data_IF_512919689422
#
_entry.id   IF_512919689422
#
_cell.length_a   1.000
_cell.length_b   1.000
_cell.length_c   1.000
_cell.angle_alpha   90.00
_cell.angle_beta   90.00
_cell.angle_gamma   90.00
#
_symmetry.space_group_name_H-M   'P 1'
#
loop_
_entity.id
_entity.type
_entity.pdbx_description
1 polymer ?
#
# COMPACT_ATOMS: atom_id res chain seq x y z
N UNK A 1 -0.55 -35.52 43.44
CA UNK A 1 -1.26 -35.64 42.52
C UNK A 1 -1.17 -34.51 41.31
N UNK A 2 -0.81 -34.41 40.16
CA UNK A 2 0.13 -33.56 39.67
C UNK A 2 -0.88 -32.32 38.95
N UNK A 3 -0.50 -31.04 39.41
CA UNK A 3 -1.13 -29.57 39.22
C UNK A 3 -1.41 -29.76 37.43
N UNK A 4 -2.78 -29.92 37.05
CA UNK A 4 -3.18 -29.49 35.27
C UNK A 4 -2.49 -28.08 34.99
N UNK A 5 -1.70 -28.20 34.49
CA UNK A 5 -1.24 -26.96 33.35
C UNK A 5 -1.16 -26.87 32.24
N UNK A 6 -2.87 -25.92 32.25
CA UNK A 6 -3.40 -25.43 31.32
C UNK A 6 -2.50 -24.78 30.37
N UNK A 7 -1.40 -25.15 29.41
CA UNK A 7 -0.85 -24.63 28.78
C UNK A 7 -2.12 -23.61 27.85
N UNK A 8 -1.65 -22.28 27.97
CA UNK A 8 -2.58 -21.38 27.00
C UNK A 8 -1.77 -21.32 26.26
N UNK A 9 -2.89 -21.86 24.66
CA UNK A 9 -2.65 -22.22 23.72
C UNK A 9 -2.16 -20.75 23.05
N UNK A 10 -0.98 -20.63 22.28
CA UNK A 10 -0.81 -19.41 21.59
C UNK A 10 -2.12 -18.08 20.54
N UNK A 11 -2.78 -17.23 21.51
CA UNK A 11 -3.78 -16.81 20.66
C UNK A 11 -3.46 -17.08 19.05
N UNK A 12 -3.84 -17.38 18.26
CA UNK A 12 -3.66 -17.19 17.22
C UNK A 12 -4.13 -15.75 16.93
N UNK A 13 -2.79 -15.00 16.08
CA UNK A 13 -2.75 -13.52 15.54
C UNK A 13 -3.98 -13.77 14.59
N UNK A 14 -5.21 -13.12 14.96
CA UNK A 14 -6.02 -12.82 13.40
C UNK A 14 -5.43 -11.92 12.79
N UNK A 15 -4.70 -12.34 11.75
CA UNK A 15 -4.24 -11.68 10.34
C UNK A 15 -5.40 -10.46 10.00
N UNK A 16 -5.35 -9.77 9.79
CA UNK A 16 -6.15 -8.34 9.74
C UNK A 16 -6.98 -9.01 7.94
N UNK A 17 -8.45 -8.82 8.02
CA UNK A 17 -8.98 -9.28 7.00
C UNK A 17 -8.58 -8.27 5.65
N UNK A 18 -7.94 -8.04 5.37
CA UNK A 18 -7.39 -6.70 4.46
C UNK A 18 -6.52 -7.14 3.22
N UNK A 19 -6.90 -6.95 1.78
CA UNK A 19 -6.26 -7.05 0.74
C UNK A 19 -4.55 -7.16 1.10
N UNK A 20 -3.69 -7.85 0.23
CA UNK A 20 -2.37 -7.59 -0.06
C UNK A 20 -2.25 -6.88 -1.18
N UNK A 21 -2.83 -6.85 -2.06
CA UNK A 21 -2.81 -5.84 -3.92
C UNK A 21 -3.62 -4.96 -2.77
N UNK A 22 -3.34 -3.77 -3.68
CA UNK A 22 -3.46 -2.25 -3.40
C UNK A 22 -3.41 -1.89 -5.05
N UNK A 23 -4.27 -0.54 -5.10
CA UNK A 23 -3.57 -0.04 -6.37
C UNK A 23 -3.88 1.92 -5.63
N UNK A 24 -2.41 2.60 -5.89
CA UNK A 24 -2.45 3.22 -5.85
C UNK A 24 -2.54 4.83 -6.72
N UNK A 25 -3.75 5.31 -6.95
CA UNK A 25 -3.91 6.28 -8.12
C UNK A 25 -4.04 7.54 -8.15
N UNK A 26 -3.59 8.73 -8.63
CA UNK A 26 -3.21 9.74 -8.31
C UNK A 26 -3.78 10.74 -10.15
N UNK A 27 -4.73 11.84 -9.86
CA UNK A 27 -4.93 12.49 -10.71
C UNK A 27 -3.53 13.21 -11.52
N UNK A 28 -3.10 13.44 -10.56
CA UNK A 28 -1.51 14.32 -10.79
C UNK A 28 -0.71 13.67 -11.87
N UNK A 29 -0.10 13.50 -12.85
CA UNK A 29 0.82 13.14 -13.31
C UNK A 29 2.47 12.99 -12.28
N UNK A 30 2.52 11.34 -11.56
CA UNK A 30 3.17 11.58 -10.49
C UNK A 30 4.29 9.94 -10.76
N UNK A 31 5.39 10.42 -10.47
CA UNK A 31 6.70 9.53 -10.71
C UNK A 31 7.05 8.74 -9.22
N UNK A 32 7.46 7.58 -9.04
CA UNK A 32 7.94 6.91 -8.13
C UNK A 32 8.98 7.68 -7.35
N UNK A 33 9.58 8.30 -7.85
CA UNK A 33 11.01 9.16 -7.47
C UNK A 33 10.05 10.31 -6.71
N UNK A 34 9.10 10.49 -6.82
CA UNK A 34 8.74 11.70 -5.72
C UNK A 34 8.15 11.14 -4.72
N UNK A 35 7.35 10.01 -4.56
CA UNK A 35 7.36 9.61 -3.51
C UNK A 35 8.56 8.99 -2.59
N UNK A 36 9.60 8.51 -3.48
CA UNK A 36 10.59 7.91 -2.63
C UNK A 36 11.10 8.68 -1.82
N UNK A 37 11.06 10.55 -2.43
CA UNK A 37 11.63 11.87 -1.64
C UNK A 37 10.97 11.77 -0.61
N UNK A 38 9.54 11.62 0.15
CA UNK A 38 8.46 11.88 0.81
C UNK A 38 9.17 10.93 2.16
N UNK A 39 10.18 9.80 1.90
CA UNK A 39 10.32 8.93 2.51
C UNK A 39 12.23 8.76 2.80
N UNK A 40 12.70 9.24 2.07
CA UNK A 40 14.41 9.56 1.73
C UNK A 40 15.08 9.57 2.84
N UNK A 41 14.44 10.67 4.05
CA UNK A 41 14.72 11.25 5.10
C UNK A 41 13.81 11.11 6.31
N UNK A 42 13.21 10.75 6.19
CA UNK A 42 11.84 10.30 6.93
C UNK A 42 12.14 8.87 7.70
N UNK A 43 12.97 9.77 9.43
CA UNK A 43 13.12 8.42 10.13
C UNK A 43 11.26 7.93 10.52
N UNK A 44 10.88 7.06 10.58
CA UNK A 44 11.97 5.84 10.85
C UNK A 44 11.69 4.84 9.89
N UNK A 45 11.25 5.11 8.79
CA UNK A 45 11.21 4.43 7.70
C UNK A 45 12.93 4.04 6.44
N UNK A 46 12.39 3.48 5.88
CA UNK A 46 14.06 3.18 5.24
C UNK A 46 13.30 2.85 3.60
N UNK A 47 13.73 3.84 2.41
CA UNK A 47 13.26 3.44 1.16
C UNK A 47 14.09 3.15 0.14
N UNK A 48 13.92 2.08 -0.91
CA UNK A 48 14.67 2.20 -1.62
C UNK A 48 14.32 2.12 -3.55
N UNK A 49 14.46 2.60 -4.12
CA UNK A 49 14.33 3.24 -5.49
C UNK A 49 15.09 2.37 -6.48
N UNK A 50 14.77 1.73 -7.59
CA UNK A 50 14.53 1.16 -8.45
C UNK A 50 13.81 1.63 -9.86
N UNK A 51 14.50 3.11 -9.84
CA UNK A 51 14.19 3.38 -11.31
C UNK A 51 14.24 2.64 -12.42
N UNK A 52 15.09 2.09 -13.13
CA UNK A 52 14.60 1.13 -14.18
C UNK A 52 13.80 -0.29 -13.90
N UNK A 53 13.49 -0.33 -13.29
CA UNK A 53 12.36 -1.43 -12.43
C UNK A 53 11.15 -0.75 -12.42
N UNK A 54 11.05 0.22 -12.61
CA UNK A 54 10.02 1.12 -11.84
C UNK A 54 9.23 0.77 -10.52
N UNK A 55 10.15 0.30 -9.65
CA UNK A 55 9.97 -0.48 -8.25
C UNK A 55 10.44 0.31 -7.00
N UNK A 56 9.50 0.57 -5.94
CA UNK A 56 9.92 1.69 -5.19
C UNK A 56 9.64 0.16 -3.82
N UNK A 57 10.56 0.80 -2.81
CA UNK A 57 10.61 -0.38 -1.58
C UNK A 57 10.53 0.70 -0.25
N UNK A 58 9.29 0.69 0.65
CA UNK A 58 9.44 1.33 1.94
C UNK A 58 9.27 0.30 2.56
N UNK A 59 10.27 0.16 3.68
CA UNK A 59 10.69 -1.07 4.76
C UNK A 59 9.84 -0.46 5.98
N UNK A 60 9.08 -0.67 6.71
CA UNK A 60 8.45 -0.50 7.69
C UNK A 60 9.49 -1.34 9.05
N UNK A 61 8.97 -0.45 10.16
CA UNK A 61 9.92 -0.46 11.77
C UNK A 61 9.65 -1.46 12.33
N UNK A 62 8.79 -2.30 11.98
CA UNK A 62 8.33 -3.98 12.76
C UNK A 62 8.28 -5.22 11.98
N UNK A 63 9.32 -4.59 11.04
CA UNK A 63 9.10 -5.88 9.90
C UNK A 63 7.74 -6.17 8.67
N UNK A 64 8.09 -5.93 7.12
CA UNK A 64 7.25 -5.52 6.24
C UNK A 64 7.48 -4.68 5.52
N UNK A 65 6.76 -4.83 4.80
CA UNK A 65 7.16 -3.34 3.14
C UNK A 65 5.90 -2.86 3.09
N UNK A 66 6.21 -1.69 2.06
CA UNK A 66 4.97 -0.91 1.07
C UNK A 66 6.04 -1.14 0.04
N UNK A 67 5.67 -1.94 -0.56
CA UNK A 67 6.13 -2.64 -2.23
C UNK A 67 5.02 -1.73 -2.86
N UNK A 68 5.85 -0.55 -4.33
CA UNK A 68 4.99 0.16 -5.01
C UNK A 68 5.82 -0.24 -6.56
N UNK A 69 4.91 -0.59 -7.35
CA UNK A 69 5.43 -0.79 -9.03
C UNK A 69 4.54 0.38 -9.72
N UNK A 70 5.63 0.78 -10.73
CA UNK A 70 4.64 1.26 -11.57
C UNK A 70 3.95 1.00 -12.32
N UNK A 71 2.74 1.23 -13.44
CA UNK A 71 2.01 0.42 -14.00
C UNK A 71 1.33 1.14 -15.25
N UNK A 72 1.06 0.56 -16.28
CA UNK A 72 0.12 1.64 -17.34
C UNK A 72 -1.57 1.60 -16.93
N UNK A 73 -1.62 3.13 -17.12
CA UNK A 73 -3.03 3.80 -16.43
C UNK A 73 -4.36 2.87 -17.31
N UNK A 74 -3.90 1.62 -17.27
CA UNK A 74 -5.16 0.91 -17.32
C UNK A 74 -4.96 -0.37 -16.85
N UNK A 75 -6.14 -1.15 -16.66
CA UNK A 75 -7.06 -1.78 -15.47
C UNK A 75 -7.51 -2.86 -16.07
N UNK A 76 -6.89 -3.15 -17.56
CA UNK A 76 -7.78 -4.12 -18.25
C UNK A 76 -8.99 -4.59 -18.51
N UNK A 77 -9.82 -3.70 -17.99
CA UNK A 77 -11.18 -3.57 -17.66
C UNK A 77 -11.78 -2.61 -18.13
N UNK A 78 -12.74 -2.55 -18.89
CA UNK A 78 -13.44 -1.57 -19.53
C UNK A 78 -14.53 -0.41 -18.07
N UNK A 79 -14.50 -1.36 -16.78
CA UNK A 79 -15.38 -0.46 -15.88
C UNK A 79 -14.12 -0.10 -15.25
N UNK A 80 -13.17 -0.73 -15.13
CA UNK A 80 -11.55 -0.12 -14.52
C UNK A 80 -11.49 1.13 -15.34
N UNK A 81 -11.26 0.97 -16.37
CA UNK A 81 -10.70 1.81 -17.16
C UNK A 81 -11.48 3.26 -17.55
N UNK A 82 -12.84 3.34 -17.32
CA UNK A 82 -13.92 4.35 -17.05
C UNK A 82 -13.63 4.53 -16.04
N UNK A 83 -13.73 4.29 -14.60
CA UNK A 83 -13.59 4.50 -13.24
C UNK A 83 -11.96 5.71 -13.29
N UNK A 84 -11.26 5.52 -14.14
CA UNK A 84 -9.56 5.76 -14.02
C UNK A 84 -10.06 6.85 -14.69
N UNK A 85 -11.00 7.18 -15.68
CA UNK A 85 -11.04 8.53 -16.61
C UNK A 85 -12.04 9.22 -16.34
N UNK A 86 -12.73 8.82 -15.17
CA UNK A 86 -14.06 10.00 -14.36
C UNK A 86 -13.27 10.34 -13.39
N UNK A 87 -12.46 9.87 -12.51
CA UNK A 87 -11.67 10.20 -11.93
C UNK A 87 -10.59 11.28 -11.92
N UNK A 88 -10.24 10.88 -13.53
CA UNK A 88 -9.01 12.28 -13.85
C UNK A 88 -7.78 11.29 -13.30
N UNK A 89 -7.63 9.89 -13.38
CA UNK A 89 -6.06 9.67 -12.92
C UNK A 89 -5.66 9.36 -14.01
N UNK A 90 -4.27 9.84 -14.08
CA UNK A 90 -2.89 10.34 -14.59
C UNK A 90 -1.91 9.28 -14.56
N UNK A 91 -2.17 8.40 -13.42
CA UNK A 91 -0.98 7.47 -12.25
C UNK A 91 -1.04 7.10 -11.56
N UNK A 92 -0.55 5.47 -11.96
CA UNK A 92 -1.18 4.57 -11.18
C UNK A 92 -0.39 3.19 -10.64
N UNK A 93 -0.04 2.80 -9.65
CA UNK A 93 1.38 1.75 -9.34
C UNK A 93 -0.06 0.83 -8.83
N UNK A 94 0.72 -0.35 -8.91
CA UNK A 94 0.35 -1.45 -7.98
C UNK A 94 0.89 -1.67 -6.51
N UNK A 95 0.26 -1.70 -5.28
CA UNK A 95 1.08 -1.90 -4.21
C UNK A 95 1.23 -3.36 -3.50
N UNK A 96 1.74 -3.67 -3.20
CA UNK A 96 1.63 -4.96 -2.29
C UNK A 96 2.33 -4.55 -0.94
N UNK A 97 1.77 -4.93 -0.22
CA UNK A 97 2.08 -5.01 1.80
C UNK A 97 1.56 -6.42 2.10
N UNK A 98 2.41 -6.79 3.43
CA UNK A 98 2.02 -7.79 3.69
C UNK A 98 1.04 -7.95 5.17
N UNK A 99 0.06 -8.33 5.10
CA UNK A 99 -1.45 -8.30 5.55
C UNK A 99 -0.86 -7.98 7.28
N UNK A 100 -0.30 -8.75 7.73
CA UNK A 100 0.45 -9.01 9.06
C UNK A 100 0.45 -7.52 9.67
N UNK A 101 1.18 -6.09 8.76
CA UNK A 101 1.33 -5.45 8.69
C UNK A 101 0.67 -4.23 8.50
N UNK A 102 -0.43 -4.54 8.28
CA UNK A 102 -0.97 -3.61 7.28
C UNK A 102 -1.38 -2.35 8.55
N UNK A 103 -1.12 -2.04 9.64
CA UNK A 103 -1.13 -1.19 10.80
C UNK A 103 -0.26 -0.15 10.03
N UNK A 104 1.07 -0.64 9.93
CA UNK A 104 2.23 0.00 9.99
C UNK A 104 1.84 0.41 8.53
N UNK A 105 1.83 -0.70 7.33
CA UNK A 105 1.84 0.18 5.94
C UNK A 105 0.70 0.98 6.00
N UNK A 106 -0.77 1.31 6.33
CA UNK A 106 -1.56 1.79 6.45
C UNK A 106 -1.16 3.32 6.49
N UNK A 107 -0.36 3.90 7.65
CA UNK A 107 0.54 4.77 8.22
C UNK A 107 1.10 5.53 7.02
N UNK A 108 2.28 4.78 6.35
CA UNK A 108 2.75 5.18 4.85
C UNK A 108 1.72 5.67 3.78
N UNK A 109 0.53 4.30 3.92
CA UNK A 109 0.09 4.89 2.63
C UNK A 109 -0.60 6.11 2.79
N UNK A 110 -1.30 6.15 4.16
CA UNK A 110 -1.88 7.61 4.14
C UNK A 110 -1.11 8.97 4.14
N UNK A 111 0.22 9.10 4.65
CA UNK A 111 1.39 9.73 4.14
C UNK A 111 1.36 9.77 2.92
N UNK A 112 1.27 8.74 2.16
CA UNK A 112 1.65 9.11 0.80
C UNK A 112 0.62 9.76 0.03
N UNK A 113 -0.90 9.62 0.51
CA UNK A 113 -1.68 10.13 -0.07
C UNK A 113 -1.87 11.59 0.65
N UNK A 114 -1.76 11.92 1.78
CA UNK A 114 -1.45 13.28 2.02
C UNK A 114 -0.67 14.01 1.15
N UNK A 115 0.74 14.08 1.14
CA UNK A 115 1.75 14.85 0.77
C UNK A 115 2.30 14.56 -1.02
N UNK A 116 1.48 13.42 -1.58
CA UNK A 116 1.69 12.97 -2.87
C UNK A 116 0.77 13.61 -3.50
N UNK A 117 -0.71 13.82 -2.77
CA UNK A 117 -1.66 13.36 -3.46
C UNK A 117 -2.77 12.01 -3.83
N UNK A 118 -3.93 11.96 -4.26
CA UNK A 118 -4.36 10.67 -4.71
C UNK A 118 -5.06 10.10 -3.61
N UNK A 119 -5.17 8.87 -3.78
CA UNK A 119 -5.78 7.82 -3.10
C UNK A 119 -5.20 6.64 -3.35
N UNK A 120 -5.55 5.69 -2.16
CA UNK A 120 -5.68 4.07 -2.31
C UNK A 120 -6.44 3.37 -2.29
N UNK A 121 -6.88 1.98 -3.30
CA UNK A 121 -7.63 1.22 -3.12
C UNK A 121 -7.13 -0.47 -2.99
N UNK A 122 -8.34 -0.96 -2.54
CA UNK A 122 -7.76 -2.71 -2.83
C UNK A 122 -8.01 -2.74 -3.89
N UNK A 123 -7.18 -3.88 -4.42
CA UNK A 123 -7.08 -4.44 -6.14
C UNK A 123 -7.84 -5.44 -6.00
N UNK A 124 -9.53 -4.62 -5.75
CA UNK A 124 -10.49 -6.00 -5.81
C UNK A 124 -11.43 -5.43 -6.70
N UNK A 125 -12.38 -6.28 -7.22
CA UNK A 125 -13.51 -6.50 -7.93
C UNK A 125 -14.66 -4.95 -7.54
N UNK A 126 -14.33 -4.50 -6.04
CA UNK A 126 -15.27 -3.36 -5.38
C UNK A 126 -14.42 -2.04 -5.78
N UNK A 127 -12.93 -1.99 -5.80
CA UNK A 127 -11.85 -0.92 -5.46
C UNK A 127 -12.03 -1.04 -3.55
N UNK A 128 -12.28 -1.52 -2.87
CA UNK A 128 -12.04 -1.24 -1.43
C UNK A 128 -11.24 -2.35 -0.94
N UNK A 129 -11.16 -1.77 0.38
CA UNK A 129 -11.43 -0.47 0.78
C UNK A 129 -10.63 0.56 -0.02
N UNK A 130 -10.95 2.07 0.86
CA UNK A 130 -10.33 2.87 0.48
C UNK A 130 -9.45 3.99 1.20
N UNK A 131 -7.94 4.02 1.04
CA UNK A 131 -7.21 5.08 2.13
C UNK A 131 -6.89 6.25 1.24
N UNK A 132 -7.53 7.35 2.13
CA UNK A 132 -7.08 8.96 1.41
C UNK A 132 -6.76 9.64 2.20
N UNK A 133 -6.24 11.27 1.92
CA UNK A 133 -6.07 12.30 2.68
C UNK A 133 -7.04 12.65 3.13
N UNK A 134 -6.93 12.64 4.46
CA UNK A 134 -7.71 13.07 5.51
C UNK A 134 -7.87 14.69 5.86
#
# INVERSE_FOLDING_TARGET
>A
MKNKSKLKKPAKVSVPKVPAEWLYLNPAKTELRRIYELFREDMPWKAELWEEAGVLEIELLEGGSVDMESMETDLGEEAGNAYLAEQGIQSVFAVTIMPEHYEKAREVMEKIAKEAGGFFCGDTEDLAPVIKAE
#
